data_IF_075665381059
#
_entry.id   IF_075665381059
#
_cell.length_a   1.000
_cell.length_b   1.000
_cell.length_c   1.000
_cell.angle_alpha   90.00
_cell.angle_beta   90.00
_cell.angle_gamma   90.00
#
_symmetry.space_group_name_H-M   'P 1'
#
loop_
_entity.id
_entity.type
_entity.pdbx_description
1 polymer ?
#
# COMPACT_ATOMS: atom_id res chain seq x y z
N UNK A 1 -21.01 11.17 10.51
CA UNK A 1 -21.03 10.59 9.01
C UNK A 1 -22.70 9.46 10.07
N UNK A 2 -23.15 9.14 8.62
CA UNK A 2 -23.91 7.96 9.06
C UNK A 2 -23.70 6.53 8.81
N UNK A 3 -24.89 5.70 9.38
CA UNK A 3 -24.30 4.15 9.27
C UNK A 3 -23.65 3.64 7.90
N UNK A 4 -24.51 4.18 7.02
CA UNK A 4 -24.37 3.54 5.30
C UNK A 4 -22.75 4.22 5.10
N UNK A 5 -22.52 5.37 5.52
CA UNK A 5 -21.41 6.28 5.16
C UNK A 5 -20.09 5.44 5.95
N UNK A 6 -20.42 4.97 7.21
CA UNK A 6 -19.88 4.37 8.16
C UNK A 6 -19.17 2.41 7.31
N UNK A 7 -20.48 1.79 7.06
CA UNK A 7 -19.86 0.48 6.45
C UNK A 7 -19.20 0.53 5.20
N UNK A 8 -19.68 1.47 4.19
CA UNK A 8 -19.10 1.38 3.05
C UNK A 8 -17.32 1.81 3.44
N UNK A 9 -16.97 2.24 4.60
CA UNK A 9 -15.45 2.58 4.95
C UNK A 9 -14.75 1.49 5.60
N UNK A 10 -15.78 0.96 6.06
CA UNK A 10 -15.26 -0.28 7.67
C UNK A 10 -14.00 -1.09 6.43
N UNK A 11 -14.25 -1.23 5.56
CA UNK A 11 -13.11 -2.86 5.10
C UNK A 11 -11.60 -2.09 5.10
N UNK A 12 -11.79 -0.61 4.57
CA UNK A 12 -10.38 -0.04 4.54
C UNK A 12 -9.92 0.26 5.78
N UNK A 13 -11.07 0.94 6.60
CA UNK A 13 -10.48 0.98 7.78
C UNK A 13 -9.51 -0.15 8.48
N UNK A 14 -9.99 -0.99 8.05
CA UNK A 14 -9.57 -2.21 9.11
C UNK A 14 -8.25 -3.09 8.27
N UNK A 15 -7.97 -2.44 6.54
CA UNK A 15 -6.79 -2.45 5.93
C UNK A 15 -5.75 -1.38 6.36
N UNK A 16 -6.40 -0.30 6.97
CA UNK A 16 -5.60 0.89 7.20
C UNK A 16 -5.10 1.89 6.56
N UNK A 17 -6.36 1.55 4.88
CA UNK A 17 -5.85 2.49 3.79
C UNK A 17 -6.38 4.10 3.86
N UNK A 18 -7.81 4.12 4.46
CA UNK A 18 -8.12 5.10 5.28
C UNK A 18 -7.12 6.87 5.31
N UNK A 19 -7.40 7.58 4.64
CA UNK A 19 -7.01 8.64 4.99
C UNK A 19 -7.19 9.31 7.30
N UNK A 20 -6.11 10.04 7.59
CA UNK A 20 -6.22 10.33 8.68
C UNK A 20 -7.56 10.71 9.10
N UNK A 21 -8.33 11.66 8.65
CA UNK A 21 -9.29 12.44 8.86
C UNK A 21 -10.38 11.55 8.87
N UNK A 22 -10.59 10.40 7.39
CA UNK A 22 -11.32 9.50 7.56
C UNK A 22 -11.76 8.39 8.43
N UNK A 23 -10.50 7.99 8.76
CA UNK A 23 -10.47 6.92 9.77
C UNK A 23 -10.92 7.62 10.90
N UNK A 24 -10.90 8.82 11.58
CA UNK A 24 -10.91 9.51 12.57
C UNK A 24 -12.65 9.63 12.89
N UNK A 25 -12.82 10.10 11.67
CA UNK A 25 -14.71 9.68 11.75
C UNK A 25 -15.26 8.75 11.65
N UNK A 26 -14.73 7.44 11.39
CA UNK A 26 -15.19 5.97 11.08
C UNK A 26 -14.98 5.65 12.78
N UNK A 27 -13.74 5.86 13.22
CA UNK A 27 -13.58 5.58 14.76
C UNK A 27 -14.87 6.44 15.52
N UNK A 28 -14.95 7.30 15.73
CA UNK A 28 -15.84 8.03 16.01
C UNK A 28 -17.17 7.31 16.11
N UNK A 29 -17.82 7.27 14.57
CA UNK A 29 -19.16 6.73 15.03
C UNK A 29 -18.82 5.11 15.37
N UNK A 30 -17.75 4.19 14.87
CA UNK A 30 -17.86 3.20 15.53
C UNK A 30 -17.81 3.28 17.15
N UNK A 31 -17.55 3.71 17.32
CA UNK A 31 -17.34 3.95 19.17
C UNK A 31 -18.77 4.48 19.86
N UNK A 32 -19.70 5.18 18.65
CA UNK A 32 -20.77 5.55 19.33
C UNK A 32 -21.70 4.55 18.94
N UNK A 33 -21.68 3.71 17.99
CA UNK A 33 -22.81 2.74 17.38
C UNK A 33 -22.53 1.28 17.37
N UNK A 34 -23.04 0.42 17.67
CA UNK A 34 -23.16 -0.71 18.24
C UNK A 34 -23.37 -1.81 17.28
N UNK A 35 -24.08 -1.22 15.66
CA UNK A 35 -24.38 -2.17 14.97
C UNK A 35 -23.07 -2.13 14.18
N UNK A 36 -22.23 -0.42 14.16
CA UNK A 36 -21.00 -0.78 13.39
C UNK A 36 -20.07 -1.09 13.68
N UNK A 37 -19.89 -1.51 15.24
CA UNK A 37 -18.87 -2.43 15.91
C UNK A 37 -18.79 -3.27 15.60
N UNK A 38 -20.49 -4.63 15.21
CA UNK A 38 -20.45 -5.39 15.75
C UNK A 38 -20.03 -5.94 13.95
N UNK A 39 -20.40 -4.90 13.11
CA UNK A 39 -20.00 -5.23 11.69
C UNK A 39 -18.05 -4.56 11.07
N UNK A 40 -17.59 -4.42 12.42
CA UNK A 40 -16.59 -4.19 11.95
C UNK A 40 -15.28 -5.23 12.81
N UNK A 41 -16.16 -5.63 13.33
CA UNK A 41 -15.69 -7.09 14.57
C UNK A 41 -15.71 -8.12 13.20
N UNK A 42 -16.93 -8.46 12.32
CA UNK A 42 -16.66 -9.65 11.70
C UNK A 42 -15.66 -9.53 10.32
N UNK A 43 -15.42 -8.05 10.16
CA UNK A 43 -14.33 -8.02 9.03
C UNK A 43 -12.98 -8.20 9.94
N UNK A 44 -12.89 -7.76 11.43
CA UNK A 44 -11.40 -8.07 11.32
C UNK A 44 -11.16 -9.43 11.87
N UNK A 45 -12.25 -10.42 12.19
CA UNK A 45 -12.68 -11.75 12.55
C UNK A 45 -12.36 -12.57 11.13
N UNK A 46 -12.40 -12.47 9.97
CA UNK A 46 -12.32 -12.92 8.74
C UNK A 46 -10.97 -12.79 8.40
N UNK A 47 -10.67 -11.11 8.01
CA UNK A 47 -9.34 -11.10 8.09
C UNK A 47 -8.24 -11.83 8.89
N UNK A 48 -8.50 -12.18 10.28
CA UNK A 48 -7.65 -13.06 10.84
C UNK A 48 -8.05 -14.63 10.63
N UNK A 49 -9.08 -14.89 10.38
CA UNK A 49 -9.09 -16.33 9.53
C UNK A 49 -8.37 -16.49 8.26
N UNK A 50 -8.30 -15.50 7.45
CA UNK A 50 -7.48 -15.18 6.26
C UNK A 50 -6.17 -15.77 6.29
N UNK A 51 -5.72 -14.49 7.72
CA UNK A 51 -4.55 -14.57 7.68
C UNK A 51 -3.50 -15.72 8.40
N UNK A 52 -3.98 -16.82 8.80
CA UNK A 52 -4.32 -18.22 9.46
C UNK A 52 -4.14 -19.27 8.48
N UNK A 53 -4.82 -18.80 7.40
CA UNK A 53 -4.90 -19.68 6.27
C UNK A 53 -3.57 -20.59 5.60
N UNK A 54 -3.17 -21.73 5.39
CA UNK A 54 -1.65 -22.22 4.89
C UNK A 54 -1.36 -21.11 3.55
N UNK A 55 0.24 -21.16 4.19
CA UNK A 55 0.58 -20.06 3.24
C UNK A 55 1.68 -21.02 2.02
N UNK A 56 0.96 -21.32 0.96
CA UNK A 56 1.58 -21.70 0.23
C UNK A 56 2.56 -21.61 -0.74
N UNK A 57 3.73 -22.12 -0.34
CA UNK A 57 4.86 -21.42 -1.32
C UNK A 57 4.82 -21.53 -2.56
N UNK A 58 5.47 -20.50 -3.46
CA UNK A 58 5.69 -20.73 -4.91
C UNK A 58 6.68 -21.44 -4.98
N UNK A 59 6.35 -22.90 -6.35
CA UNK A 59 7.77 -23.62 -6.44
C UNK A 59 8.56 -23.04 -6.90
N UNK A 60 9.78 -23.80 -6.61
CA UNK A 60 10.86 -23.17 -7.72
C UNK A 60 11.19 -23.38 -9.28
N UNK A 61 10.56 -24.09 -9.74
CA UNK A 61 9.87 -24.06 -11.42
C UNK A 61 9.25 -22.61 -11.60
N UNK A 62 8.46 -22.66 -11.06
CA UNK A 62 7.49 -21.32 -11.27
C UNK A 62 8.84 -20.03 -11.19
N UNK A 63 9.79 -20.04 -10.22
CA UNK A 63 10.36 -18.89 -10.39
C UNK A 63 11.80 -18.78 -11.45
N UNK A 64 12.21 -19.77 -11.59
CA UNK A 64 12.96 -20.12 -12.70
C UNK A 64 12.29 -19.98 -13.93
N UNK A 65 10.90 -19.94 -14.61
CA UNK A 65 10.21 -19.76 -15.44
C UNK A 65 9.79 -18.16 -15.72
N UNK A 66 9.85 -17.49 -14.43
CA UNK A 66 9.34 -16.20 -14.36
C UNK A 66 10.96 -15.40 -14.66
N UNK A 67 12.09 -16.00 -14.34
CA UNK A 67 13.21 -15.35 -14.15
C UNK A 67 13.85 -15.37 -15.75
N UNK A 68 13.45 -16.53 -16.56
CA UNK A 68 13.51 -16.47 -18.04
C UNK A 68 12.48 -16.07 -19.00
N UNK A 69 11.50 -15.31 -18.95
CA UNK A 69 10.62 -14.58 -19.30
C UNK A 69 10.93 -12.84 -19.24
N UNK A 70 11.86 -13.13 -18.36
CA UNK A 70 11.77 -11.63 -18.66
C UNK A 70 12.76 -10.53 -19.01
N UNK A 71 12.87 -9.68 -19.69
CA UNK A 71 13.21 -9.04 -21.03
C UNK A 71 14.55 -8.85 -20.28
N UNK A 72 15.74 -9.28 -21.52
CA UNK A 72 17.26 -8.70 -20.67
C UNK A 72 17.08 -7.26 -20.27
N UNK A 73 17.86 -6.97 -19.12
CA UNK A 73 18.21 -5.64 -18.87
C UNK A 73 18.98 -4.74 -19.25
N UNK A 74 18.40 -4.87 -21.08
CA UNK A 74 19.14 -3.86 -21.96
C UNK A 74 18.32 -2.55 -22.25
N UNK A 75 17.14 -2.69 -21.58
CA UNK A 75 16.89 -1.14 -21.87
C UNK A 75 16.74 -0.70 -21.16
N UNK A 76 17.33 -0.59 -19.45
CA UNK A 76 17.66 0.30 -18.63
C UNK A 76 18.69 1.46 -19.10
N UNK A 77 19.64 0.84 -19.99
CA UNK A 77 20.62 2.28 -20.31
C UNK A 77 20.29 2.97 -21.54
N UNK A 78 19.21 2.40 -22.21
CA UNK A 78 18.82 3.35 -23.32
C UNK A 78 17.63 4.47 -22.45
N UNK A 79 17.36 3.80 -21.02
CA UNK A 79 16.55 5.39 -20.58
C UNK A 79 18.06 6.34 -19.95
N UNK A 80 18.27 5.89 -19.57
CA UNK A 80 19.47 7.18 -19.14
C UNK A 80 21.11 7.71 -19.89
N UNK A 81 20.52 6.93 -21.22
CA UNK A 81 20.08 7.54 -22.47
C UNK A 81 20.25 9.03 -23.37
N UNK A 82 19.20 9.77 -22.11
CA UNK A 82 18.09 10.63 -22.93
C UNK A 82 19.50 11.99 -22.80
N UNK A 83 19.77 12.58 -24.19
CA UNK A 83 20.53 13.59 -23.98
C UNK A 83 20.04 15.08 -22.63
N UNK A 84 21.21 15.07 -22.57
CA UNK A 84 21.22 16.30 -21.47
C UNK A 84 20.33 17.60 -21.77
N UNK A 85 19.31 18.03 -21.40
CA UNK A 85 18.75 19.39 -20.85
C UNK A 85 20.06 20.55 -21.02
N UNK A 86 19.98 21.58 -21.90
CA UNK A 86 20.82 22.69 -20.66
C UNK A 86 20.39 23.39 -19.77
N UNK A 87 21.29 23.36 -18.75
CA UNK A 87 21.39 23.82 -17.77
C UNK A 87 20.98 25.13 -17.73
N UNK A 88 19.83 25.65 -17.70
CA UNK A 88 19.61 27.10 -16.59
C UNK A 88 20.40 27.57 -15.49
N UNK A 89 21.33 28.50 -15.73
CA UNK A 89 22.29 29.02 -14.29
C UNK A 89 21.82 29.17 -13.07
N UNK A 90 22.61 29.32 -12.11
CA UNK A 90 22.53 29.34 -10.51
C UNK A 90 21.29 29.98 -10.14
N UNK A 91 20.19 29.28 -9.73
CA UNK A 91 19.86 29.93 -8.40
C UNK A 91 19.96 28.99 -7.22
N UNK A 92 19.82 29.61 -5.82
CA UNK A 92 20.30 28.61 -5.10
C UNK A 92 19.43 27.44 -4.72
N UNK A 93 20.36 26.50 -3.56
CA UNK A 93 19.50 25.18 -3.28
C UNK A 93 18.43 25.01 -2.33
N UNK A 94 17.47 24.40 -2.46
CA UNK A 94 16.48 24.16 -1.85
C UNK A 94 17.04 23.14 -0.24
N UNK A 95 16.53 23.48 0.50
CA UNK A 95 16.48 22.53 2.07
C UNK A 95 16.35 20.98 1.61
N UNK A 96 17.17 20.23 2.28
CA UNK A 96 17.25 18.88 2.55
C UNK A 96 16.19 17.97 3.15
N UNK A 97 14.76 17.72 2.24
CA UNK A 97 14.32 16.26 3.29
C UNK A 97 14.89 15.04 3.68
N UNK A 98 14.33 14.97 4.97
CA UNK A 98 14.94 13.54 5.35
C UNK A 98 14.55 12.64 4.40
N UNK A 99 15.39 11.03 3.94
CA UNK A 99 15.15 10.17 3.52
C UNK A 99 14.55 9.05 4.12
N UNK A 100 13.24 8.93 4.59
CA UNK A 100 12.26 7.82 4.92
C UNK A 100 12.53 6.73 4.23
N UNK A 101 12.40 5.87 5.59
CA UNK A 101 13.14 4.64 5.11
C UNK A 101 12.23 3.67 4.08
N UNK A 102 12.78 2.72 3.37
CA UNK A 102 12.28 1.76 1.72
C UNK A 102 10.57 1.42 2.21
N UNK A 103 10.20 1.28 1.43
CA UNK A 103 8.36 1.27 1.71
C UNK A 103 8.80 -0.32 1.06
N UNK A 104 10.26 -1.17 0.83
CA UNK A 104 9.73 -2.40 0.41
C UNK A 104 10.38 -3.26 1.24
N UNK A 105 10.33 -3.66 2.18
CA UNK A 105 10.41 -5.43 3.03
C UNK A 105 9.08 -6.17 3.30
N UNK A 106 8.96 -6.75 2.11
CA UNK A 106 7.94 -7.82 1.99
C UNK A 106 9.12 -8.98 2.40
N UNK A 107 7.48 -9.33 3.35
CA UNK A 107 8.14 -10.90 4.39
C UNK A 107 9.01 -11.83 3.99
#
# INVERSE_FOLDING_TARGET
MDCNEARALLDADVDRELSAPDALRVQQHVDGCDACRRERARIVTLVQAVRQADYHRAPDALRASILASLPAAADARARESSPAEPRPERGSPPPRRPRGRGWFSWL
#
